data_IF_909900274905
#
_entry.id   IF_909900274905
#
_cell.length_a   1.000
_cell.length_b   1.000
_cell.length_c   1.000
_cell.angle_alpha   90.00
_cell.angle_beta   90.00
_cell.angle_gamma   90.00
#
_symmetry.space_group_name_H-M   'P 1'
#
loop_
_entity.id
_entity.type
_entity.pdbx_description
1 polymer ?
#
# COMPACT_ATOMS: atom_id res chain seq x y z
N UNK A 1 -34.02 -28.50 -13.57
CA UNK A 1 -33.61 -27.09 -13.59
C UNK A 1 -32.72 -26.95 -12.89
N UNK A 2 -31.43 -27.23 -13.62
CA UNK A 2 -30.67 -27.21 -12.88
C UNK A 2 -29.53 -26.10 -13.74
N UNK A 3 -29.02 -25.16 -12.38
CA UNK A 3 -28.44 -23.87 -13.07
C UNK A 3 -26.75 -24.18 -12.13
N UNK A 4 -25.95 -25.00 -12.38
CA UNK A 4 -24.73 -24.90 -12.24
C UNK A 4 -24.10 -23.63 -11.94
N UNK A 5 -23.71 -22.88 -11.05
CA UNK A 5 -23.12 -21.58 -10.66
C UNK A 5 -21.55 -21.71 -10.95
N UNK A 6 -20.74 -21.94 -12.19
CA UNK A 6 -19.55 -21.88 -12.32
C UNK A 6 -18.73 -21.22 -11.31
N UNK A 7 -17.81 -21.48 -10.60
CA UNK A 7 -17.01 -21.11 -10.04
C UNK A 7 -15.92 -20.33 -10.78
N UNK A 8 -15.69 -19.32 -11.56
CA UNK A 8 -14.52 -18.76 -12.49
C UNK A 8 -13.50 -18.31 -10.90
N UNK A 9 -12.86 -19.39 -11.09
CA UNK A 9 -11.20 -18.95 -10.47
C UNK A 9 -10.63 -18.23 -10.72
N UNK A 10 -10.78 -16.91 -10.98
CA UNK A 10 -9.35 -15.95 -10.65
C UNK A 10 -8.21 -16.01 -10.42
N UNK A 11 -7.64 -17.17 -10.93
CA UNK A 11 -6.49 -17.49 -10.89
C UNK A 11 -5.75 -15.62 -11.59
N UNK A 12 -5.55 -15.04 -10.59
CA UNK A 12 -4.93 -13.56 -10.95
C UNK A 12 -3.52 -14.39 -11.36
N UNK A 13 -2.66 -14.36 -12.69
CA UNK A 13 -1.41 -14.77 -12.65
C UNK A 13 -0.43 -13.82 -11.43
N UNK A 14 0.17 -14.18 -10.61
CA UNK A 14 1.21 -13.57 -9.54
C UNK A 14 2.21 -12.94 -10.33
N UNK A 15 2.57 -12.66 -11.39
CA UNK A 15 2.90 -12.23 -12.27
C UNK A 15 3.71 -10.64 -12.61
N UNK A 16 2.51 -9.82 -12.20
CA UNK A 16 2.80 -8.55 -12.19
C UNK A 16 3.24 -7.72 -11.03
N UNK A 17 3.74 -8.31 -9.58
CA UNK A 17 3.90 -7.63 -8.97
C UNK A 17 5.49 -7.53 -8.81
N UNK A 18 6.11 -7.39 -9.63
CA UNK A 18 7.71 -6.76 -9.66
C UNK A 18 8.01 -5.56 -10.05
N UNK A 19 8.86 -4.75 -9.50
CA UNK A 19 9.07 -3.45 -10.41
C UNK A 19 8.57 -2.41 -9.59
N UNK A 20 8.97 -1.89 -8.34
CA UNK A 20 9.05 -0.93 -7.65
C UNK A 20 10.38 -0.58 -7.61
N UNK A 21 10.85 -0.22 -8.73
CA UNK A 21 12.89 0.34 -8.49
C UNK A 21 12.55 1.40 -7.42
N UNK A 22 13.79 1.17 -6.17
CA UNK A 22 14.00 2.80 -5.82
C UNK A 22 15.04 3.26 -6.24
N UNK A 23 14.53 4.40 -6.76
CA UNK A 23 15.77 5.15 -7.45
C UNK A 23 16.01 6.21 -6.02
N UNK A 24 17.29 7.45 -6.22
CA UNK A 24 18.25 7.15 -4.87
C UNK A 24 17.46 8.78 -4.65
N UNK A 25 18.03 9.14 -3.18
CA UNK A 25 17.90 9.90 -2.26
C UNK A 25 18.99 11.32 -3.07
N UNK A 26 17.79 12.59 -3.97
CA UNK A 26 18.60 13.72 -4.37
C UNK A 26 19.74 14.14 -3.14
N UNK A 27 20.79 14.42 -3.20
CA UNK A 27 22.08 14.83 -2.77
C UNK A 27 21.51 16.13 -2.69
N UNK A 28 22.32 16.74 -1.28
CA UNK A 28 22.19 18.06 -0.90
C UNK A 28 22.89 19.27 -1.86
N UNK A 29 22.26 20.47 -2.13
CA UNK A 29 22.87 21.54 -2.27
C UNK A 29 24.07 21.70 -1.71
N UNK A 30 25.10 21.60 -2.68
CA UNK A 30 26.97 22.25 -2.20
C UNK A 30 26.68 23.83 -1.79
N UNK A 31 26.39 24.58 -0.73
CA UNK A 31 27.17 25.58 -0.37
C UNK A 31 28.98 25.54 0.12
N UNK A 32 29.56 26.11 -1.22
CA UNK A 32 30.73 25.96 -0.83
C UNK A 32 31.21 27.51 -0.68
N UNK A 33 31.33 27.56 0.89
CA UNK A 33 32.11 28.70 1.44
C UNK A 33 33.78 28.03 1.89
N UNK A 34 34.38 29.60 0.92
CA UNK A 34 35.90 29.39 1.17
C UNK A 34 36.46 30.43 1.83
N UNK A 35 37.38 29.93 2.54
CA UNK A 35 38.76 30.44 3.12
C UNK A 35 39.79 29.25 3.62
N UNK A 36 40.76 29.41 3.48
CA UNK A 36 41.79 28.57 4.27
C UNK A 36 42.68 29.53 5.12
N UNK A 37 43.88 29.26 6.13
CA UNK A 37 45.13 28.04 5.85
C UNK A 37 45.21 27.33 6.80
N UNK A 38 46.13 26.14 6.89
CA UNK A 38 47.87 25.99 7.51
C UNK A 38 47.89 25.22 8.47
N UNK A 39 49.10 24.42 7.43
CA UNK A 39 50.12 23.80 8.08
C UNK A 39 50.51 22.63 8.65
N UNK A 40 51.80 21.61 8.73
CA UNK A 40 52.55 21.10 9.50
C UNK A 40 51.84 19.56 9.47
N UNK A 41 52.64 18.16 8.97
CA UNK A 41 53.93 17.88 9.36
C UNK A 41 53.51 16.27 9.85
N UNK A 42 54.33 15.59 9.55
CA UNK A 42 55.72 15.07 8.85
C UNK A 42 55.62 13.52 9.94
N UNK A 43 56.45 12.33 9.19
CA UNK A 43 56.99 11.36 9.40
C UNK A 43 55.90 9.94 9.75
N UNK A 44 56.27 9.05 9.80
CA UNK A 44 57.40 7.92 9.87
C UNK A 44 56.92 7.02 9.33
N UNK A 45 57.89 6.03 8.16
CA UNK A 45 58.58 5.06 7.57
C UNK A 45 58.00 3.65 9.09
N UNK A 46 57.84 2.77 8.17
CA UNK A 46 58.30 1.22 8.91
C UNK A 46 57.98 0.39 7.07
N UNK A 47 59.37 -0.53 6.65
CA UNK A 47 59.73 -1.21 6.08
C UNK A 47 59.50 -2.65 6.84
N UNK A 48 58.80 -3.39 6.15
CA UNK A 48 59.58 -4.73 5.16
C UNK A 48 58.56 -5.67 5.00
N UNK A 49 58.09 -6.58 3.98
CA UNK A 49 59.58 -7.07 3.09
C UNK A 49 58.78 -7.81 2.09
N UNK A 50 59.50 -7.68 0.88
CA UNK A 50 58.69 -8.62 -0.54
C UNK A 50 58.19 -9.49 -0.43
N UNK A 51 57.39 -10.26 -0.98
CA UNK A 51 57.29 -11.32 -2.10
C UNK A 51 56.21 -11.52 -2.83
N UNK A 52 56.21 -11.26 -4.23
CA UNK A 52 55.37 -11.60 -5.40
C UNK A 52 56.34 -12.48 -6.30
N UNK A 53 55.67 -13.79 -6.82
CA UNK A 53 53.98 -13.87 -7.26
C UNK A 53 53.95 -15.29 -7.36
N UNK A 54 53.33 -15.91 -8.35
CA UNK A 54 51.95 -15.59 -9.44
C UNK A 54 50.90 -16.72 -9.03
N UNK A 55 49.71 -15.74 -9.41
CA UNK A 55 48.60 -16.32 -9.66
C UNK A 55 47.97 -18.04 -9.51
N UNK A 56 46.44 -17.53 -8.83
CA UNK A 56 45.18 -18.32 -9.18
C UNK A 56 45.07 -19.25 -8.29
N UNK A 57 43.86 -19.35 -8.17
CA UNK A 57 43.04 -20.34 -7.10
C UNK A 57 43.38 -20.12 -5.62
N UNK A 58 42.59 -19.12 -5.02
CA UNK A 58 41.76 -19.36 -4.10
C UNK A 58 40.53 -18.27 -3.69
N UNK A 59 39.13 -19.12 -2.84
CA UNK A 59 38.13 -18.41 -3.11
C UNK A 59 37.77 -17.08 -1.93
N UNK A 60 37.57 -15.82 -2.36
CA UNK A 60 37.08 -15.19 -0.87
C UNK A 60 35.90 -15.26 -1.44
N UNK A 61 35.08 -14.90 -0.15
CA UNK A 61 33.48 -15.25 0.17
C UNK A 61 33.01 -14.03 -0.33
N UNK A 62 32.23 -14.54 -1.53
CA UNK A 62 30.51 -14.11 -1.65
C UNK A 62 30.47 -13.20 -0.81
N UNK A 63 30.23 -11.89 -0.68
CA UNK A 63 29.62 -10.96 -0.33
C UNK A 63 27.92 -11.45 -0.05
N UNK A 64 27.54 -12.21 0.73
CA UNK A 64 26.23 -12.67 0.88
C UNK A 64 25.36 -11.39 0.65
N UNK A 65 25.03 -11.14 -0.15
CA UNK A 65 23.94 -10.05 -0.96
C UNK A 65 22.65 -10.23 0.06
N UNK A 66 22.86 -9.90 1.41
CA UNK A 66 21.49 -9.97 1.95
C UNK A 66 20.22 -9.85 1.24
N UNK A 67 19.70 -10.42 0.90
CA UNK A 67 18.42 -10.72 0.44
C UNK A 67 17.61 -9.84 0.91
N UNK A 68 17.70 -8.75 0.73
CA UNK A 68 16.39 -7.43 0.71
C UNK A 68 15.08 -7.91 0.83
N UNK A 69 14.64 -8.80 1.57
CA UNK A 69 13.11 -8.88 1.79
C UNK A 69 12.69 -7.71 1.69
N UNK A 70 12.63 -7.39 0.40
CA UNK A 70 11.48 -6.06 0.11
C UNK A 70 10.29 -6.69 0.26
N UNK A 71 9.55 -6.20 1.33
CA UNK A 71 8.27 -7.12 2.12
C UNK A 71 7.53 -7.17 1.24
N UNK A 72 7.38 -8.35 0.83
CA UNK A 72 5.94 -8.69 0.20
C UNK A 72 4.73 -8.72 1.03
N UNK A 73 3.76 -7.65 0.88
CA UNK A 73 2.54 -7.31 1.48
C UNK A 73 1.88 -8.85 2.23
N UNK A 74 1.97 -8.61 3.40
CA UNK A 74 1.94 -10.16 4.34
C UNK A 74 0.06 -10.05 3.49
N UNK A 75 0.33 -12.14 3.16
CA UNK A 75 -1.22 -12.61 2.84
C UNK A 75 -2.78 -11.76 3.11
N UNK A 76 -2.47 -11.78 4.44
CA UNK A 76 -3.67 -11.04 5.35
C UNK A 76 -4.27 -9.70 4.27
N UNK A 77 -3.48 -8.56 4.23
CA UNK A 77 -3.48 -7.65 3.74
C UNK A 77 -3.72 -7.76 1.98
N UNK A 78 -3.23 -8.58 0.99
CA UNK A 78 -3.47 -9.02 0.30
C UNK A 78 -5.07 -9.34 0.13
N UNK A 79 -5.79 -10.48 0.72
CA UNK A 79 -6.89 -11.07 0.88
C UNK A 79 -7.92 -10.12 1.50
N UNK A 80 -7.54 -8.48 2.43
CA UNK A 80 -8.68 -7.66 2.34
C UNK A 80 -8.78 -6.61 1.15
N UNK A 81 -7.86 -6.81 0.23
CA UNK A 81 -8.30 -5.83 -0.75
C UNK A 81 -9.27 -6.64 -1.90
N UNK A 82 -8.38 -8.28 -2.14
CA UNK A 82 -8.89 -9.13 -2.98
C UNK A 82 -10.77 -9.09 -2.14
N UNK A 83 -11.16 -9.18 -0.96
CA UNK A 83 -12.43 -9.07 -0.10
C UNK A 83 -13.29 -7.90 -0.72
N UNK A 84 -12.84 -6.97 -0.68
CA UNK A 84 -13.35 -5.78 -1.07
C UNK A 84 -13.46 -5.94 -2.27
N UNK A 85 -12.61 -6.01 -3.73
CA UNK A 85 -13.04 -6.23 -4.69
C UNK A 85 -14.44 -7.44 -5.21
N UNK A 86 -14.02 -8.44 -4.50
CA UNK A 86 -15.22 -9.68 -4.70
C UNK A 86 -16.49 -9.03 -4.25
N UNK A 87 -16.68 -8.04 -3.46
CA UNK A 87 -17.90 -7.57 -3.15
C UNK A 87 -18.18 -6.60 -3.88
N UNK A 88 -17.57 -6.16 -4.45
CA UNK A 88 -17.57 -4.88 -5.29
C UNK A 88 -18.34 -5.90 -6.65
N UNK A 89 -17.74 -6.48 -7.27
CA UNK A 89 -18.10 -7.63 -8.01
C UNK A 89 -19.43 -8.29 -7.88
N UNK A 90 -19.82 -8.90 -6.57
CA UNK A 90 -21.20 -9.08 -5.85
C UNK A 90 -22.21 -8.17 -6.60
N UNK A 91 -21.42 -6.97 -6.46
CA UNK A 91 -22.75 -5.79 -6.57
C UNK A 91 -22.96 -5.41 -7.97
N UNK A 92 -21.96 -5.55 -8.52
CA UNK A 92 -21.77 -5.16 -10.22
C UNK A 92 -21.62 -3.90 -10.54
N UNK A 93 -20.58 -3.79 -9.26
CA UNK A 93 -19.89 -2.18 -9.19
C UNK A 93 -18.75 -1.71 -9.87
N UNK A 94 -17.93 -3.01 -10.08
CA UNK A 94 -16.77 -2.77 -10.97
C UNK A 94 -16.62 -2.86 -12.20
N UNK A 95 -15.62 -1.37 -12.25
CA UNK A 95 -15.76 -1.57 -14.07
C UNK A 95 -15.46 -1.98 -14.49
N UNK A 96 -15.31 -2.32 -15.78
CA UNK A 96 -15.49 -3.62 -17.06
C UNK A 96 -13.55 -3.89 -16.99
N UNK A 97 -13.29 -5.32 -16.60
CA UNK A 97 -12.29 -5.70 -16.30
C UNK A 97 -11.16 -5.12 -17.29
N UNK A 98 -11.24 -5.35 -18.66
CA UNK A 98 -10.09 -5.07 -19.61
C UNK A 98 -9.98 -3.74 -19.33
N UNK A 99 -10.96 -2.43 -18.95
CA UNK A 99 -10.84 -1.28 -19.00
C UNK A 99 -9.43 -1.00 -17.72
N UNK A 100 -9.16 0.59 -18.01
CA UNK A 100 -7.82 1.08 -17.49
C UNK A 100 -8.50 1.63 -15.36
N UNK A 101 -9.91 1.96 -16.21
CA UNK A 101 -10.66 2.35 -14.26
C UNK A 101 -9.96 0.77 -13.80
N UNK A 102 -10.62 -0.14 -14.03
CA UNK A 102 -10.02 -1.42 -12.97
C UNK A 102 -8.77 -1.15 -12.66
N UNK A 103 -8.04 -1.53 -13.37
CA UNK A 103 -6.75 -1.26 -13.03
C UNK A 103 -6.24 -0.35 -11.92
N UNK A 104 -6.54 0.93 -12.12
CA UNK A 104 -6.61 2.44 -11.28
C UNK A 104 -7.39 2.18 -10.21
N UNK A 105 -8.50 1.48 -10.08
CA UNK A 105 -9.11 0.83 -8.73
C UNK A 105 -8.18 -0.08 -7.98
N UNK A 106 -7.90 -0.61 -8.25
CA UNK A 106 -6.79 -1.80 -7.73
C UNK A 106 -5.63 -0.98 -7.31
N UNK A 107 -4.63 -0.24 -7.97
CA UNK A 107 -4.03 0.90 -7.69
C UNK A 107 -3.97 1.70 -6.43
N UNK A 108 -5.46 2.29 -7.05
CA UNK A 108 -5.82 3.03 -5.63
C UNK A 108 -5.95 2.76 -4.08
N UNK A 109 -7.35 1.54 -3.96
CA UNK A 109 -6.48 0.14 -2.90
C UNK A 109 -5.25 0.45 -2.42
N UNK A 110 -4.24 -0.28 -3.19
CA UNK A 110 -3.00 -0.77 -2.41
C UNK A 110 -2.39 0.24 -2.51
N UNK A 111 -2.48 2.00 -2.94
CA UNK A 111 -1.43 3.04 -2.46
C UNK A 111 -2.44 3.54 -1.56
N UNK A 112 -3.56 3.49 -1.31
CA UNK A 112 -4.27 4.61 -0.06
C UNK A 112 -3.86 3.46 1.01
N UNK A 113 -4.22 1.97 0.93
CA UNK A 113 -3.79 1.33 2.04
C UNK A 113 -2.35 1.73 2.35
N UNK A 114 -1.16 1.92 1.30
CA UNK A 114 0.12 2.05 2.09
C UNK A 114 0.09 3.72 2.50
N UNK A 115 -0.40 4.48 1.87
CA UNK A 115 -0.27 6.09 2.58
C UNK A 115 -1.06 5.78 3.71
N UNK A 116 -2.14 5.05 4.16
CA UNK A 116 -2.66 5.34 5.27
C UNK A 116 -1.53 4.37 6.38
N UNK A 117 -1.14 3.47 5.97
CA UNK A 117 -0.07 2.71 6.96
C UNK A 117 1.39 2.48 6.92
N UNK A 118 1.72 3.37 6.65
CA UNK A 118 3.00 3.96 6.57
C UNK A 118 3.65 5.53 6.15
N UNK A 119 2.45 6.33 6.22
CA UNK A 119 2.75 7.91 6.24
C UNK A 119 3.20 8.09 7.39
N UNK A 120 4.42 9.08 7.27
CA UNK A 120 4.75 9.67 8.88
C UNK A 120 3.71 11.33 8.84
N UNK A 121 3.45 11.60 7.45
CA UNK A 121 2.59 12.68 7.62
C UNK A 121 1.58 12.80 8.58
N UNK A 122 1.38 13.73 9.51
CA UNK A 122 0.54 13.90 10.61
C UNK A 122 -1.15 13.85 9.60
N UNK A 123 -1.03 14.76 8.86
CA UNK A 123 -2.29 15.38 7.87
C UNK A 123 -3.33 13.69 7.41
N UNK A 124 -2.47 12.78 7.10
CA UNK A 124 -2.78 11.52 6.60
C UNK A 124 -2.88 10.39 7.28
N UNK A 125 -2.44 10.62 8.73
CA UNK A 125 -2.34 9.97 10.12
C UNK A 125 -3.90 10.65 11.14
N UNK A 126 -4.03 11.41 10.59
CA UNK A 126 -4.96 11.91 11.19
C UNK A 126 -6.80 11.96 10.99
N UNK A 127 -6.43 12.56 9.42
CA UNK A 127 -7.60 11.99 8.48
C UNK A 127 -8.46 10.60 8.45
N UNK A 128 -7.59 9.82 8.60
CA UNK A 128 -8.06 8.65 9.37
C UNK A 128 -8.59 8.30 10.77
N UNK A 129 -7.92 8.50 11.71
CA UNK A 129 -8.39 8.70 12.85
C UNK A 129 -9.51 9.63 13.04
N UNK A 130 -9.72 10.54 12.41
CA UNK A 130 -10.63 11.29 12.49
C UNK A 130 -12.20 10.90 11.33
N UNK A 131 -12.44 10.36 10.06
CA UNK A 131 -12.97 9.63 9.87
C UNK A 131 -13.69 8.75 10.97
N UNK A 132 -12.90 7.49 11.49
CA UNK A 132 -12.86 6.68 12.23
C UNK A 132 -14.00 6.93 13.68
N UNK A 133 -13.77 8.07 14.10
CA UNK A 133 -14.56 8.52 15.01
C UNK A 133 -15.58 9.31 15.13
N UNK A 134 -15.47 10.01 13.40
CA UNK A 134 -16.67 10.73 13.43
C UNK A 134 -18.28 9.54 13.17
N UNK A 135 -17.44 7.90 12.06
CA UNK A 135 -17.77 6.92 11.79
C UNK A 135 -18.56 6.27 12.81
N UNK A 136 -17.72 5.68 13.58
CA UNK A 136 -17.79 4.47 14.48
C UNK A 136 -17.47 4.88 15.88
N UNK A 137 -17.53 6.85 16.34
CA UNK A 137 -17.32 6.66 17.67
C UNK A 137 -16.20 6.05 18.59
N UNK A 138 -17.06 5.26 19.35
CA UNK A 138 -16.03 4.41 20.66
C UNK A 138 -15.64 3.13 20.00
N UNK A 139 -15.62 2.93 18.93
CA UNK A 139 -15.00 1.64 18.34
C UNK A 139 -13.91 2.42 17.45
N UNK A 140 -14.10 3.40 17.33
CA UNK A 140 -12.24 3.93 16.34
C UNK A 140 -11.33 3.88 16.78
N UNK A 141 -10.70 3.80 17.79
CA UNK A 141 -9.45 3.09 18.64
C UNK A 141 -9.17 1.47 17.78
N UNK A 142 -9.97 0.62 18.48
CA UNK A 142 -10.31 -0.36 17.84
C UNK A 142 -9.66 -0.58 15.90
N UNK A 143 -10.82 0.40 15.81
CA UNK A 143 -10.86 0.56 13.73
C UNK A 143 -9.42 0.59 13.24
N UNK A 144 -8.70 1.35 13.78
CA UNK A 144 -7.23 2.33 13.61
C UNK A 144 -6.30 0.84 13.66
N UNK A 145 -6.38 0.06 15.32
CA UNK A 145 -5.61 -0.78 15.18
C UNK A 145 -5.66 -2.46 14.22
N UNK A 146 -6.70 -2.35 13.76
CA UNK A 146 -7.35 -3.39 13.07
C UNK A 146 -6.68 -2.83 11.65
N UNK A 147 -7.18 -1.99 11.16
CA UNK A 147 -6.47 -1.12 9.78
C UNK A 147 -4.65 -1.69 9.65
N UNK A 148 -4.36 -1.06 11.22
CA UNK A 148 -2.40 -1.25 10.66
C UNK A 148 -2.24 -2.39 10.62
N UNK A 149 -2.83 -3.79 11.28
CA UNK A 149 -2.36 -4.88 11.45
C UNK A 149 -3.33 -5.94 10.06
N UNK A 150 -4.09 -5.76 9.62
CA UNK A 150 -5.00 -6.21 8.37
C UNK A 150 -5.02 -5.33 7.41
N UNK A 151 -5.17 -4.46 7.45
CA UNK A 151 -5.18 -3.31 6.08
C UNK A 151 -6.72 -2.71 6.12
N UNK A 152 -7.41 -2.59 4.71
CA UNK A 152 -8.74 -2.12 4.63
C UNK A 152 -9.45 -3.07 5.04
N UNK A 153 -11.23 -2.78 5.83
CA UNK A 153 -11.89 -3.34 5.96
C UNK A 153 -12.94 -2.46 5.15
N UNK A 154 -14.43 -2.96 4.98
CA UNK A 154 -15.27 -2.42 4.58
C UNK A 154 -15.90 -1.28 5.01
N UNK A 155 -15.69 -1.37 6.69
CA UNK A 155 -16.40 -0.59 7.56
C UNK A 155 -15.22 0.80 7.60
N UNK A 156 -13.85 0.78 7.43
CA UNK A 156 -13.18 1.42 7.40
C UNK A 156 -12.79 2.63 5.99
N UNK A 157 -13.31 1.66 5.05
CA UNK A 157 -13.25 2.66 3.74
C UNK A 157 -14.44 3.03 3.55
N UNK A 158 -15.20 2.56 4.29
CA UNK A 158 -16.83 3.86 4.28
C UNK A 158 -16.80 4.82 5.07
N UNK A 159 -15.48 4.49 6.64
CA UNK A 159 -16.03 5.62 6.75
C UNK A 159 -14.55 7.11 6.47
N UNK A 160 -13.77 6.81 5.79
CA UNK A 160 -13.11 7.43 4.98
C UNK A 160 -13.72 8.02 3.62
N UNK A 161 -14.69 7.26 2.88
CA UNK A 161 -15.29 7.44 2.04
C UNK A 161 -16.59 8.95 2.42
N UNK A 162 -17.35 8.10 3.69
CA UNK A 162 -18.23 9.20 3.96
C UNK A 162 -17.39 10.53 4.79
N UNK A 163 -16.42 10.37 4.84
CA UNK A 163 -15.55 11.81 5.79
C UNK A 163 -15.51 12.92 4.89
N UNK A 164 -14.85 11.80 3.78
CA UNK A 164 -14.38 12.93 2.81
C UNK A 164 -15.09 13.78 1.86
N UNK A 165 -16.68 13.21 1.74
CA UNK A 165 -17.51 13.61 0.98
C UNK A 165 -18.82 14.91 2.17
N UNK A 166 -17.97 14.27 2.99
CA UNK A 166 -18.73 15.83 4.20
C UNK A 166 -17.70 16.46 4.60
N UNK A 167 -16.39 16.54 4.21
CA UNK A 167 -15.05 17.32 4.29
C UNK A 167 -14.38 17.98 3.41
N UNK A 168 -14.17 19.32 2.92
CA UNK A 168 -13.12 19.30 1.75
C UNK A 168 -11.53 18.60 2.13
N UNK A 169 -11.22 17.57 1.91
CA UNK A 169 -10.47 16.93 2.82
C UNK A 169 -9.08 17.27 1.94
N UNK A 170 -9.47 16.79 0.56
CA UNK A 170 -8.25 17.63 -0.81
C UNK A 170 -8.52 18.92 -0.63
N UNK A 171 -8.93 19.80 -0.18
CA UNK A 171 -8.53 21.31 -0.14
C UNK A 171 -7.27 21.53 0.66
N UNK A 172 -6.56 20.23 1.84
CA UNK A 172 -5.63 20.80 2.80
C UNK A 172 -4.59 20.13 2.58
N UNK A 173 -3.70 21.67 1.67
CA UNK A 173 -2.33 21.30 0.89
C UNK A 173 -1.18 20.08 1.28
N UNK A 174 -1.07 20.07 2.90
CA UNK A 174 -0.40 18.94 3.76
C UNK A 174 -1.01 17.53 3.66
N UNK A 175 -2.33 17.80 3.42
CA UNK A 175 -2.90 16.15 3.47
C UNK A 175 -2.58 15.71 1.61
N UNK A 176 -2.76 16.19 1.12
CA UNK A 176 -2.53 16.24 -0.51
C UNK A 176 -1.28 16.35 -0.84
N UNK A 177 -0.11 16.89 -0.24
CA UNK A 177 1.44 16.09 -0.41
C UNK A 177 1.38 14.60 0.35
N UNK A 178 0.86 14.31 1.64
CA UNK A 178 0.87 13.44 2.20
C UNK A 178 0.58 11.87 1.24
N UNK A 179 -0.49 12.78 0.39
CA UNK A 179 -1.08 11.12 -0.47
C UNK A 179 -0.06 11.37 -1.92
N UNK A 180 0.46 12.25 -2.28
CA UNK A 180 1.45 12.52 -3.42
C UNK A 180 2.56 11.73 -3.21
N UNK A 181 3.11 11.34 -2.36
CA UNK A 181 4.20 10.74 -1.59
C UNK A 181 3.85 9.36 -1.75
N UNK A 182 2.21 9.05 -1.78
CA UNK A 182 2.15 7.69 -1.97
C UNK A 182 1.41 7.16 -3.86
N UNK A 183 1.70 8.03 -4.52
CA UNK A 183 1.12 8.44 -5.56
C UNK A 183 -0.34 8.37 -5.74
N UNK A 184 -0.94 8.34 -4.60
CA UNK A 184 -2.19 9.33 -4.74
C UNK A 184 -2.84 10.15 -5.32
N UNK A 185 -3.86 10.25 -5.84
CA UNK A 185 -4.86 11.93 -6.66
C UNK A 185 -5.79 11.66 -6.29
N UNK A 186 -6.67 12.90 -6.19
CA UNK A 186 -8.40 12.99 -6.10
C UNK A 186 -8.97 12.27 -6.54
N UNK A 187 -8.68 12.32 -7.65
CA UNK A 187 -9.51 10.91 -9.34
C UNK A 187 -9.04 9.99 -8.80
N UNK A 188 -8.30 9.49 -8.48
CA UNK A 188 -8.04 7.77 -7.98
C UNK A 188 -8.76 7.58 -6.41
N UNK A 189 -8.98 8.41 -5.77
CA UNK A 189 -9.96 8.28 -4.41
C UNK A 189 -11.61 8.40 -5.05
N UNK A 190 -11.81 9.39 -5.71
CA UNK A 190 -13.09 9.95 -6.20
C UNK A 190 -13.64 8.15 -6.84
N UNK A 191 -12.97 7.88 -7.68
CA UNK A 191 -13.31 6.34 -8.48
C UNK A 191 -13.27 5.41 -7.09
N UNK A 192 -12.85 5.37 -6.65
CA UNK A 192 -12.87 4.04 -5.14
C UNK A 192 -13.97 4.40 -4.46
N UNK A 193 -14.32 5.69 -4.45
CA UNK A 193 -15.59 6.19 -3.85
C UNK A 193 -16.61 5.93 -4.32
N UNK A 194 -17.10 6.45 -5.36
CA UNK A 194 -17.86 5.83 -6.54
C UNK A 194 -18.00 4.40 -6.47
N UNK A 195 -17.02 3.56 -6.80
CA UNK A 195 -17.49 2.45 -7.04
C UNK A 195 -18.25 2.28 -5.72
N UNK A 196 -17.78 2.10 -4.06
CA UNK A 196 -17.72 2.11 -2.86
C UNK A 196 -19.65 1.90 -2.87
N UNK A 197 -19.55 3.37 -3.14
CA UNK A 197 -21.14 4.06 -3.05
C UNK A 197 -22.16 3.36 -3.90
N UNK A 198 -21.87 2.60 -5.14
CA UNK A 198 -22.23 2.12 -6.27
C UNK A 198 -22.68 0.72 -5.61
N UNK A 199 -21.89 0.26 -5.00
CA UNK A 199 -21.65 -1.09 -4.65
C UNK A 199 -22.91 -1.41 -3.35
N UNK A 200 -22.52 -0.84 -2.51
CA UNK A 200 -23.40 -0.43 -1.20
C UNK A 200 -24.96 -0.38 -1.98
N UNK A 201 -25.08 1.04 -2.51
CA UNK A 201 -26.52 1.32 -3.32
C UNK A 201 -26.93 -0.36 -4.09
N UNK A 202 -26.38 -0.81 -4.73
CA UNK A 202 -26.63 -1.85 -5.61
C UNK A 202 -27.24 -3.32 -4.76
N UNK A 203 -26.27 -3.42 -3.61
CA UNK A 203 -26.47 -4.61 -2.53
C UNK A 203 -27.91 -4.52 -2.08
N UNK A 204 -27.76 -3.13 -1.39
CA UNK A 204 -29.25 -2.75 -0.68
C UNK A 204 -30.13 -2.89 -1.11
N UNK A 205 -30.04 -2.89 -2.68
CA UNK A 205 -31.24 -3.04 -3.83
C UNK A 205 -31.37 -4.76 -3.70
N UNK A 206 -30.49 -5.15 -3.43
CA UNK A 206 -30.58 -5.90 -3.69
C UNK A 206 -31.40 -7.30 -2.06
N UNK A 207 -31.43 -6.33 -1.05
CA UNK A 207 -31.60 -6.65 0.21
C UNK A 207 -30.41 -7.56 1.66
N UNK A 208 -28.73 -7.16 0.45
CA UNK A 208 -27.97 -7.80 1.44
C UNK A 208 -27.34 -6.37 1.83
N UNK A 209 -26.37 -6.40 2.45
CA UNK A 209 -25.46 -5.45 3.11
C UNK A 209 -23.86 -5.55 3.28
N UNK A 210 -23.12 -4.49 2.54
CA UNK A 210 -21.94 -4.81 1.68
C UNK A 210 -21.29 -5.06 2.88
N UNK A 211 -21.16 -5.10 3.99
CA UNK A 211 -20.03 -5.26 5.60
C UNK A 211 -20.46 -6.76 5.33
N UNK A 212 -21.43 -7.74 5.83
CA UNK A 212 -21.76 -9.00 5.39
C UNK A 212 -21.20 -9.52 4.53
N UNK A 213 -21.61 -8.73 2.74
CA UNK A 213 -21.02 -9.73 1.48
C UNK A 213 -19.42 -9.60 2.10
N UNK A 214 -19.02 -8.62 2.72
CA UNK A 214 -17.44 -8.69 2.32
C UNK A 214 -16.85 -9.68 3.26
N UNK A 215 -17.41 -9.37 4.86
CA UNK A 215 -17.25 -10.68 6.32
C UNK A 215 -17.39 -11.91 5.18
N UNK A 216 -17.79 -12.59 4.33
CA UNK A 216 -18.36 -13.68 3.84
C UNK A 216 -17.34 -13.96 2.70
N UNK A 217 -16.60 -12.67 2.05
CA UNK A 217 -16.00 -13.41 0.87
C UNK A 217 -14.53 -12.97 1.74
N UNK A 218 -14.21 -12.59 2.79
CA UNK A 218 -13.17 -12.36 3.54
C UNK A 218 -12.87 -13.61 4.30
N UNK A 219 -13.83 -14.30 5.02
CA UNK A 219 -13.29 -15.90 5.49
C UNK A 219 -13.55 -16.66 3.89
N UNK A 220 -14.02 -16.89 3.08
CA UNK A 220 -13.86 -17.76 2.00
C UNK A 220 -12.34 -17.40 1.83
N UNK A 221 -11.64 -16.79 1.33
CA UNK A 221 -10.45 -16.02 0.99
C UNK A 221 -9.10 -16.70 2.11
N UNK A 222 -9.32 -16.20 3.39
CA UNK A 222 -8.50 -17.01 4.47
C UNK A 222 -9.12 -18.61 4.78
N UNK A 223 -9.99 -19.20 4.82
CA UNK A 223 -10.24 -20.83 4.79
C UNK A 223 -9.35 -21.10 2.93
N UNK A 224 -8.99 -20.78 2.23
CA UNK A 224 -8.06 -21.38 1.43
C UNK A 224 -6.57 -21.43 1.79
N UNK A 225 -6.36 -21.09 2.84
CA UNK A 225 -5.27 -21.07 3.64
C UNK A 225 -4.99 -22.20 4.84
N UNK A 226 -5.58 -23.18 4.76
CA UNK A 226 -5.66 -23.97 6.07
C UNK A 226 -6.08 -25.72 4.82
N UNK A 227 -5.84 -25.84 3.99
CA UNK A 227 -5.84 -26.90 3.49
C UNK A 227 -4.14 -27.58 2.63
#
# INVERSE_FOLDING_TARGET
>A
MSSSSALVLIVIPCTMLLVADPLPASDGLAFRSISPPALAGGSRVKRANRTLPPSAHDEAPIRRVEKQSGGRASPKRVGTIMALLAAFQDAGALPPESSPEANRLIKALIQFQAAFMKSSNQAVRQLLREALTWKLGDRAAGAVRTFQTEGWTSQTLEAVVDYTASRPSWTQPDLVQGFHDYNVREEDFDLLAQTFRAARTMLAAKGKDLHAVYATRRREMLGFGQR
#
